data_IF_132384637456
#
_entry.id   IF_132384637456
#
_cell.length_a   1.000
_cell.length_b   1.000
_cell.length_c   1.000
_cell.angle_alpha   90.00
_cell.angle_beta   90.00
_cell.angle_gamma   90.00
#
_symmetry.space_group_name_H-M   'P 1'
#
loop_
_entity.id
_entity.type
_entity.pdbx_description
1 polymer ?
#
# COMPACT_ATOMS: atom_id res chain seq x y z
N UNK A 1 6.41 9.38 3.37
CA UNK A 1 6.40 8.18 2.74
C UNK A 1 5.08 7.98 2.03
N UNK A 2 5.45 7.79 0.64
CA UNK A 2 4.09 7.46 -0.10
C UNK A 2 5.12 6.92 -1.23
N UNK A 3 4.02 6.21 -2.29
CA UNK A 3 4.32 5.62 -3.56
C UNK A 3 3.38 5.97 -4.60
N UNK A 4 4.03 5.13 -6.03
CA UNK A 4 2.90 5.61 -6.94
C UNK A 4 3.05 4.24 -7.83
N UNK A 5 1.90 3.96 -8.26
CA UNK A 5 1.86 2.32 -9.16
C UNK A 5 0.96 2.83 -10.35
N UNK A 6 0.55 3.75 -10.62
CA UNK A 6 -0.37 3.95 -11.80
C UNK A 6 0.72 4.42 -13.27
N UNK A 7 0.47 4.57 -14.60
CA UNK A 7 0.85 4.69 -15.42
C UNK A 7 1.29 6.33 -15.31
N UNK A 8 2.30 6.43 -16.27
CA UNK A 8 2.95 7.81 -16.54
C UNK A 8 2.91 7.91 -18.10
N UNK A 9 2.07 8.86 -18.44
CA UNK A 9 2.13 9.14 -20.01
C UNK A 9 2.23 11.19 -20.03
N UNK A 10 3.52 11.08 -21.24
CA UNK A 10 3.14 12.40 -20.77
C UNK A 10 4.89 12.67 -22.04
N UNK A 11 4.38 13.99 -23.09
CA UNK A 11 5.71 14.33 -24.11
C UNK A 11 7.23 15.00 -23.22
N UNK A 12 7.06 15.54 -22.21
CA UNK A 12 8.34 16.32 -21.50
C UNK A 12 7.93 16.46 -19.69
N UNK A 13 8.86 16.21 -18.98
CA UNK A 13 9.20 15.91 -17.39
C UNK A 13 8.40 15.07 -17.29
N UNK A 14 9.05 14.11 -17.45
CA UNK A 14 8.36 12.35 -16.57
C UNK A 14 9.55 11.62 -15.92
N UNK A 15 8.94 11.17 -14.65
CA UNK A 15 9.37 10.08 -13.78
C UNK A 15 8.44 9.50 -13.57
N UNK A 16 8.84 7.96 -12.84
CA UNK A 16 7.90 7.02 -12.30
C UNK A 16 7.20 7.57 -11.08
N UNK A 17 7.53 9.10 -10.26
CA UNK A 17 7.38 9.26 -8.86
C UNK A 17 7.42 10.99 -8.93
N UNK A 18 8.21 11.22 -9.64
CA UNK A 18 8.46 12.94 -9.66
C UNK A 18 8.67 13.13 -11.37
N UNK A 19 8.59 14.22 -11.82
CA UNK A 19 8.69 14.40 -13.16
C UNK A 19 9.97 15.36 -13.39
N UNK A 20 10.08 15.98 -12.32
CA UNK A 20 11.14 17.18 -12.49
C UNK A 20 11.64 18.44 -11.27
N UNK A 21 12.68 18.45 -11.08
CA UNK A 21 13.50 19.08 -9.82
C UNK A 21 12.64 18.94 -8.90
N UNK A 22 12.29 17.99 -8.22
CA UNK A 22 11.86 17.51 -6.66
C UNK A 22 12.67 16.17 -6.11
N UNK A 23 12.38 16.10 -4.81
CA UNK A 23 13.16 14.76 -4.36
C UNK A 23 11.95 15.04 -3.23
N UNK A 24 12.16 13.33 -3.43
CA UNK A 24 11.58 12.39 -1.99
C UNK A 24 12.47 11.05 -1.47
N UNK A 25 12.70 11.17 -0.17
CA UNK A 25 12.97 10.30 0.81
C UNK A 25 12.02 9.46 1.30
N UNK A 26 12.07 7.93 1.19
CA UNK A 26 11.04 6.82 1.79
C UNK A 26 9.85 6.65 0.94
N UNK A 27 10.32 7.23 -0.39
CA UNK A 27 8.96 7.16 -1.34
C UNK A 27 9.80 6.41 -2.66
N UNK A 28 8.44 5.29 -2.92
CA UNK A 28 8.53 4.71 -4.31
C UNK A 28 7.62 4.43 -5.46
N UNK A 29 8.20 4.36 -6.58
CA UNK A 29 7.24 3.82 -7.67
C UNK A 29 7.64 2.79 -7.94
N UNK A 30 6.44 2.17 -8.68
CA UNK A 30 6.53 0.80 -9.51
C UNK A 30 7.26 1.23 -10.95
N UNK A 31 8.14 0.70 -11.09
CA UNK A 31 9.11 0.68 -12.33
C UNK A 31 8.26 0.28 -13.62
N UNK A 32 7.31 -1.11 -13.43
CA UNK A 32 6.92 -1.59 -14.58
C UNK A 32 5.31 -1.08 -15.10
N UNK A 33 4.66 -0.93 -14.05
CA UNK A 33 3.54 -0.02 -14.08
C UNK A 33 3.39 1.36 -14.58
N UNK A 34 4.49 2.24 -13.90
CA UNK A 34 4.53 3.50 -13.95
C UNK A 34 5.04 3.32 -16.14
N UNK A 35 5.74 2.54 -16.52
CA UNK A 35 6.51 2.00 -17.45
C UNK A 35 7.97 3.59 -17.88
N UNK A 36 8.30 3.55 -16.22
CA UNK A 36 9.42 4.48 -16.46
C UNK A 36 10.20 4.17 -15.92
N UNK A 37 11.91 4.42 -15.87
CA UNK A 37 13.16 3.53 -15.51
C UNK A 37 13.68 4.58 -15.05
N UNK A 38 13.08 5.75 -15.32
CA UNK A 38 13.67 6.88 -14.55
C UNK A 38 12.54 7.73 -13.04
N UNK A 39 13.00 8.88 -12.25
CA UNK A 39 12.45 9.56 -11.76
C UNK A 39 13.40 10.44 -10.86
N UNK A 40 12.87 11.99 -10.75
CA UNK A 40 14.31 12.61 -10.20
C UNK A 40 14.22 12.69 -8.58
N UNK A 41 13.13 12.00 -8.04
CA UNK A 41 13.11 11.37 -6.88
C UNK A 41 12.32 10.25 -6.01
N UNK A 42 12.71 9.94 -4.97
CA UNK A 42 12.13 8.33 -4.69
C UNK A 42 13.34 7.08 -5.11
N UNK A 43 12.87 6.11 -4.77
CA UNK A 43 13.04 4.94 -5.26
C UNK A 43 12.47 3.88 -6.27
N UNK A 44 12.70 3.71 -7.53
CA UNK A 44 12.27 2.69 -8.30
C UNK A 44 12.49 1.53 -7.99
N UNK A 45 11.32 0.71 -8.03
CA UNK A 45 11.07 -0.93 -7.22
C UNK A 45 10.52 -1.45 -8.38
N UNK A 46 10.57 -3.18 -8.38
CA UNK A 46 9.21 -3.49 -9.53
C UNK A 46 7.77 -3.97 -8.94
N UNK A 47 7.12 -4.17 -9.76
CA UNK A 47 5.32 -4.63 -8.93
C UNK A 47 6.11 -5.79 -7.95
N UNK A 48 6.60 -6.41 -7.84
CA UNK A 48 6.76 -7.85 -7.04
C UNK A 48 7.46 -7.06 -5.50
N UNK A 49 8.44 -6.25 -5.73
CA UNK A 49 8.83 -5.74 -4.94
C UNK A 49 7.92 -4.29 -4.19
N UNK A 50 6.96 -4.05 -5.20
CA UNK A 50 5.87 -2.83 -4.04
C UNK A 50 5.03 -3.73 -3.73
N UNK A 51 4.76 -5.10 -4.11
CA UNK A 51 3.24 -5.23 -3.62
C UNK A 51 4.28 -6.67 -2.29
N UNK A 52 5.77 -6.00 -1.80
CA UNK A 52 6.46 -6.93 -0.52
C UNK A 52 6.47 -5.93 0.40
N UNK A 53 5.79 -6.44 1.81
CA UNK A 53 5.91 -5.56 2.88
C UNK A 53 7.11 -4.73 3.09
N UNK A 54 8.73 -5.80 3.26
CA UNK A 54 9.44 -5.58 3.42
C UNK A 54 10.67 -4.69 2.74
N UNK A 55 10.01 -4.28 1.43
CA UNK A 55 10.49 -3.23 0.82
C UNK A 55 10.11 -1.53 1.75
N UNK A 56 9.09 -1.82 1.78
CA UNK A 56 8.76 -0.41 2.99
C UNK A 56 8.72 -0.47 4.53
N UNK A 57 9.56 -1.66 5.09
CA UNK A 57 9.95 -1.88 6.36
C UNK A 57 11.06 -1.07 6.67
N UNK A 58 11.44 -1.69 5.38
CA UNK A 58 13.47 -1.34 5.25
C UNK A 58 13.78 -0.08 5.19
N UNK A 59 12.84 0.78 4.61
CA UNK A 59 12.30 2.05 4.60
C UNK A 59 11.74 2.82 5.72
N UNK A 60 11.51 2.18 7.01
CA UNK A 60 10.92 3.19 7.99
C UNK A 60 9.28 3.20 8.12
N UNK A 61 8.86 2.53 7.16
CA UNK A 61 7.33 2.79 6.75
C UNK A 61 7.16 1.67 7.91
N UNK A 62 6.03 2.09 8.96
CA UNK A 62 5.03 2.14 9.65
C UNK A 62 3.46 0.68 9.14
N UNK A 63 4.38 -0.66 9.48
CA UNK A 63 3.26 -1.49 9.49
C UNK A 63 2.95 -2.25 10.64
N UNK A 64 3.13 -1.62 11.41
CA UNK A 64 2.03 -2.20 12.81
C UNK A 64 1.03 -1.06 13.31
N UNK A 65 0.58 0.14 12.45
CA UNK A 65 -0.24 0.99 13.17
C UNK A 65 -0.61 1.76 11.49
N UNK A 66 0.23 1.86 10.63
CA UNK A 66 -0.72 3.09 9.66
C UNK A 66 -0.99 2.47 7.84
N UNK A 67 0.21 1.61 8.10
CA UNK A 67 0.08 0.72 6.67
C UNK A 67 -0.04 -0.96 6.41
N UNK A 68 -0.52 -1.59 5.68
CA UNK A 68 -0.75 -2.89 5.35
C UNK A 68 -0.91 -3.34 4.14
N UNK A 69 -0.56 -4.41 3.86
CA UNK A 69 -0.68 -5.29 2.54
C UNK A 69 -1.84 -6.25 2.95
N UNK A 70 -2.92 -6.48 2.18
CA UNK A 70 -4.34 -7.28 2.59
C UNK A 70 -4.01 -8.08 1.18
N UNK A 71 -4.32 -8.71 0.67
CA UNK A 71 -4.64 -9.95 -0.30
C UNK A 71 -5.79 -9.47 -0.63
N UNK A 72 -5.93 -8.70 -2.20
CA UNK A 72 -7.02 -8.67 -3.11
C UNK A 72 -7.97 -7.49 -2.67
N UNK A 73 -7.15 -6.45 -2.01
CA UNK A 73 -7.32 -5.36 -1.40
C UNK A 73 -6.12 -4.25 -2.48
N UNK A 74 -6.44 -3.71 -2.77
CA UNK A 74 -5.68 -2.33 -3.35
C UNK A 74 -4.54 -3.03 -4.47
N UNK A 75 -5.50 -4.06 -5.27
CA UNK A 75 -4.42 -4.95 -6.28
C UNK A 75 -3.06 -5.54 -5.18
N UNK A 76 -3.19 -5.36 -3.90
CA UNK A 76 -2.03 -6.13 -3.12
C UNK A 76 -0.89 -5.13 -3.17
N UNK A 77 -1.31 -4.03 -2.81
CA UNK A 77 -0.22 -2.43 -2.65
C UNK A 77 -0.61 -2.27 -1.28
N UNK A 78 0.65 -1.86 -0.51
CA UNK A 78 0.50 -1.07 0.97
C UNK A 78 -1.13 -0.11 0.87
N UNK A 79 -1.49 -0.33 1.86
CA UNK A 79 -2.57 0.69 2.21
C UNK A 79 -2.61 1.50 3.40
N UNK A 80 -3.72 2.46 3.61
CA UNK A 80 -3.68 2.95 4.85
C UNK A 80 -4.11 2.16 5.74
N UNK A 81 -4.21 2.25 6.67
CA UNK A 81 -5.34 1.46 7.93
C UNK A 81 -6.29 2.51 8.55
N UNK A 82 -7.80 1.98 8.25
CA UNK A 82 -8.71 2.91 8.70
C UNK A 82 -9.84 3.62 7.04
N UNK A 83 -8.54 3.51 5.80
CA UNK A 83 -9.14 4.26 5.14
C UNK A 83 -9.55 3.19 3.74
N UNK A 84 -9.50 2.00 4.02
CA UNK A 84 -9.55 0.74 3.48
C UNK A 84 -10.46 -0.29 4.39
N UNK A 85 -11.89 -0.44 4.36
CA UNK A 85 -12.23 -0.81 5.10
C UNK A 85 -12.51 -2.62 5.05
N UNK A 86 -12.15 -2.62 3.73
CA UNK A 86 -11.96 -4.53 3.68
C UNK A 86 -10.43 -5.09 4.07
N UNK A 87 -9.41 -3.85 4.00
CA UNK A 87 -8.38 -4.52 4.53
C UNK A 87 -8.27 -4.44 6.41
N UNK A 88 -8.99 -5.08 7.09
CA UNK A 88 -9.36 -5.45 8.12
C UNK A 88 -8.32 -6.29 8.53
N UNK A 89 -7.26 -5.57 8.83
CA UNK A 89 -5.65 -6.96 9.67
C UNK A 89 -6.86 -7.78 10.58
N UNK A 90 -6.38 -9.25 10.78
CA UNK A 90 -7.04 -9.91 11.84
C UNK A 90 -6.78 -9.46 12.70
N UNK A 91 -6.64 -8.31 13.57
CA UNK A 91 -5.80 -8.39 15.12
C UNK A 91 -6.97 -8.57 15.86
N UNK A 92 -8.49 -8.77 15.50
CA UNK A 92 -9.21 -9.67 16.49
C UNK A 92 -9.58 -10.87 16.40
N UNK A 93 -7.91 -11.70 15.28
CA UNK A 93 -7.34 -13.26 16.06
C UNK A 93 -7.22 -13.50 17.11
N UNK A 94 -7.22 -12.74 18.47
CA UNK A 94 -6.97 -13.02 19.62
C UNK A 94 -7.93 -12.49 20.62
N UNK A 95 -8.99 -11.60 19.86
CA UNK A 95 -10.10 -11.47 21.19
C UNK A 95 -11.45 -11.84 20.75
N UNK A 96 -11.58 -13.10 21.52
CA UNK A 96 -12.53 -13.96 21.82
C UNK A 96 -14.17 -13.20 21.54
N UNK A 97 -13.70 -12.13 22.23
CA UNK A 97 -15.25 -11.20 22.70
C UNK A 97 -15.85 -10.75 21.55
N UNK A 98 -15.28 -10.06 20.43
CA UNK A 98 -15.79 -9.67 19.19
C UNK A 98 -16.23 -10.63 18.32
N UNK A 99 -15.55 -11.52 17.66
CA UNK A 99 -15.84 -12.57 16.92
C UNK A 99 -17.88 -13.02 17.79
N UNK A 100 -17.99 -13.10 18.88
CA UNK A 100 -18.80 -13.68 19.32
C UNK A 100 -19.77 -12.79 19.01
N UNK A 101 -19.92 -11.00 19.11
CA UNK A 101 -20.70 -10.11 19.03
C UNK A 101 -21.47 -10.11 17.63
N UNK A 102 -20.54 -10.55 16.38
CA UNK A 102 -21.03 -10.96 14.77
C UNK A 102 -21.97 -11.80 14.47
N UNK A 103 -21.43 -13.36 15.29
CA UNK A 103 -22.43 -14.02 15.49
C UNK A 103 -23.91 -13.71 16.45
N UNK A 104 -23.77 -13.68 17.18
CA UNK A 104 -24.96 -12.61 18.03
C UNK A 104 -25.82 -12.13 17.43
N UNK A 105 -25.59 -11.85 16.34
CA UNK A 105 -26.57 -10.56 15.40
C UNK A 105 -27.32 -10.98 14.34
N UNK A 106 -26.50 -12.35 13.94
CA UNK A 106 -27.00 -13.08 12.69
C UNK A 106 -27.94 -13.75 13.12
N UNK A 107 -27.63 -14.42 14.15
CA UNK A 107 -28.95 -15.66 14.89
C UNK A 107 -30.25 -14.97 15.55
N UNK A 108 -30.54 -13.34 15.47
CA UNK A 108 -31.49 -13.08 15.90
C UNK A 108 -32.45 -12.43 14.61
N UNK A 109 -32.03 -12.85 13.82
CA UNK A 109 -33.24 -12.55 12.69
C UNK A 109 -33.68 -13.68 11.91
N UNK A 110 -34.21 -14.90 12.13
CA UNK A 110 -34.43 -16.10 12.12
C UNK A 110 -35.65 -16.69 12.91
#
# INVERSE_FOLDING_TARGET
NCYSAGAVIGDGDVGGLIGDDGTATDCFWDTETSGMDTSDGGTGKTTAQMKTEVTFTDAGWDFEAIWTICSGINDNYPCLVGVTPSCVYPRWKGNPNVDQLIYQHVERLE
#
